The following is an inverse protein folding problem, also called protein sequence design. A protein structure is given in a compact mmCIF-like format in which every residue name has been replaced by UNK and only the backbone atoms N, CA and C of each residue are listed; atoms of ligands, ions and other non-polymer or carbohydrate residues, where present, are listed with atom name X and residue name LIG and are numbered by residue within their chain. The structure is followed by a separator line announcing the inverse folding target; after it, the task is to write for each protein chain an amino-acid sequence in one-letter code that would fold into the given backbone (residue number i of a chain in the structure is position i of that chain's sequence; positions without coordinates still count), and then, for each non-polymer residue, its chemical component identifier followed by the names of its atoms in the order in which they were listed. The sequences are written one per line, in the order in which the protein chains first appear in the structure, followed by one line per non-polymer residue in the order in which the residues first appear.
data_IF_782295298017
#
_entry.id   IF_782295298017
#
_cell.length_a   1.000
_cell.length_b   1.000
_cell.length_c   1.000
_cell.angle_alpha   90.00
_cell.angle_beta   90.00
_cell.angle_gamma   90.00
#
_symmetry.space_group_name_H-M   'P 1'
#
loop_
_entity.id
_entity.type
_entity.pdbx_description
1 polymer ?
#
# COMPACT_ATOMS: atom_id res chain seq x y z
N UNK A 1 38.70 5.15 -10.60
CA UNK A 1 38.97 5.10 -8.40
C UNK A 1 38.80 6.15 -8.12
N UNK A 2 37.69 6.85 -7.45
CA UNK A 2 36.94 6.47 -6.64
C UNK A 2 35.96 6.93 -6.40
N UNK A 3 34.60 6.27 -7.39
CA UNK A 3 33.37 7.17 -7.60
C UNK A 3 32.09 6.51 -7.54
N UNK A 4 32.64 5.15 -7.11
CA UNK A 4 31.32 4.27 -7.79
C UNK A 4 31.37 3.33 -5.92
N UNK A 5 31.49 4.17 -4.69
CA UNK A 5 31.32 3.25 -3.16
C UNK A 5 29.70 3.92 -2.67
N UNK A 6 28.76 4.57 -3.72
CA UNK A 6 27.23 4.96 -2.57
C UNK A 6 26.71 4.41 -2.99
N UNK A 7 26.71 3.05 -3.74
CA UNK A 7 25.62 2.10 -4.47
C UNK A 7 25.82 0.76 -3.29
N UNK A 8 25.97 0.47 -2.24
CA UNK A 8 26.33 -1.10 -1.54
C UNK A 8 25.95 -0.89 -0.08
N UNK A 9 25.58 0.60 0.52
CA UNK A 9 25.87 0.53 2.02
C UNK A 9 23.73 1.22 2.51
N UNK A 10 23.16 1.08 1.57
CA UNK A 10 21.55 1.04 1.98
C UNK A 10 20.23 0.03 1.57
N UNK A 11 20.92 -1.18 0.87
CA UNK A 11 20.51 -2.08 1.38
C UNK A 11 20.98 -3.32 2.51
N UNK A 12 20.18 -3.76 3.63
CA UNK A 12 20.74 -4.43 4.93
C UNK A 12 20.61 -3.89 6.46
N UNK A 13 19.74 -3.62 6.93
CA UNK A 13 19.18 -3.09 8.65
C UNK A 13 17.97 -2.14 8.00
N UNK A 14 16.87 -2.71 8.72
CA UNK A 14 16.85 -3.55 9.71
C UNK A 14 15.70 -4.38 10.01
N UNK A 15 16.08 -6.10 10.37
CA UNK A 15 14.70 -6.73 10.05
C UNK A 15 13.71 -6.58 10.53
N UNK A 16 12.38 -6.80 10.10
CA UNK A 16 10.73 -6.67 10.81
C UNK A 16 10.94 -7.14 12.53
N UNK A 17 10.45 -6.48 13.91
CA UNK A 17 10.12 -6.81 14.72
C UNK A 17 8.70 -7.09 14.73
N UNK A 18 8.46 -8.54 14.73
CA UNK A 18 7.53 -9.36 14.80
C UNK A 18 6.32 -9.32 16.42
N UNK A 19 5.12 -8.46 16.63
CA UNK A 19 4.71 -8.34 17.88
C UNK A 19 3.37 -8.84 17.35
N UNK A 20 3.02 -10.27 18.01
CA UNK A 20 1.68 -10.94 17.87
C UNK A 20 0.83 -9.76 17.90
N UNK A 21 -0.62 -9.90 17.74
CA UNK A 21 -2.30 -9.93 18.42
C UNK A 21 -2.15 -9.61 19.56
N UNK A 22 -3.45 -8.86 19.49
CA UNK A 22 -4.59 -8.10 20.64
C UNK A 22 -5.39 -7.87 19.40
N UNK A 23 -6.90 -8.75 20.03
CA UNK A 23 -8.03 -8.32 19.72
C UNK A 23 -8.76 -7.36 19.04
N UNK A 24 -9.85 -8.36 18.48
CA UNK A 24 -11.00 -8.70 17.69
C UNK A 24 -12.12 -7.82 19.13
N UNK A 25 -12.71 -6.64 18.61
CA UNK A 25 -13.99 -6.38 18.96
C UNK A 25 -15.27 -6.14 18.09
N UNK A 26 -15.68 -6.49 18.27
CA UNK A 26 -17.38 -6.84 17.03
C UNK A 26 -18.10 -5.81 17.26
N UNK A 27 -18.59 -4.84 16.62
CA UNK A 27 -19.37 -3.94 16.38
C UNK A 27 -20.08 -4.57 15.24
N UNK A 28 -21.81 -4.73 15.44
CA UNK A 28 -22.51 -5.12 14.55
C UNK A 28 -23.38 -3.86 13.76
N UNK A 29 -22.55 -3.68 12.63
CA UNK A 29 -23.02 -3.39 11.47
C UNK A 29 -23.61 -3.45 10.25
N UNK A 30 -24.81 -3.31 9.69
CA UNK A 30 -25.58 -3.80 8.66
C UNK A 30 -24.67 -4.18 7.97
N UNK A 31 -24.38 -5.96 7.41
CA UNK A 31 -23.33 -6.12 6.29
C UNK A 31 -24.26 -5.70 4.76
N UNK A 32 -23.19 -5.01 4.69
CA UNK A 32 -24.02 -4.43 3.05
C UNK A 32 -23.37 -5.85 2.29
N UNK A 33 -23.46 -5.58 0.97
CA UNK A 33 -23.17 -6.94 -0.01
C UNK A 33 -21.49 -6.39 -0.36
N UNK A 34 -20.82 -7.03 0.81
CA UNK A 34 -19.33 -6.90 0.62
C UNK A 34 -18.49 -8.46 0.23
N UNK A 35 -19.39 -9.30 -0.38
CA UNK A 35 -18.85 -10.19 -0.53
C UNK A 35 -17.95 -10.59 -2.08
N UNK A 36 -17.84 -10.01 -3.07
CA UNK A 36 -17.47 -10.15 -3.87
C UNK A 36 -15.92 -9.14 -4.06
N UNK A 37 -15.77 -8.57 -2.83
CA UNK A 37 -14.16 -7.89 -2.95
C UNK A 37 -13.19 -8.84 -2.54
N UNK A 38 -12.60 -9.25 -3.36
CA UNK A 38 -11.24 -9.57 -3.65
C UNK A 38 -10.06 -8.58 -3.17
N UNK A 39 -9.90 -9.14 -1.47
CA UNK A 39 -8.55 -8.32 -1.03
C UNK A 39 -6.98 -8.69 -1.37
N UNK A 40 -6.97 -8.08 -2.03
CA UNK A 40 -4.82 -8.36 -2.34
C UNK A 40 -3.21 -7.87 -1.17
N UNK A 41 -2.95 -8.19 -1.45
CA UNK A 41 -1.33 -7.99 -0.49
C UNK A 41 -0.74 -6.96 -1.54
N UNK A 42 0.14 -5.93 -0.66
CA UNK A 42 1.30 -5.20 -1.24
C UNK A 42 2.22 -6.02 -2.34
N UNK A 43 2.67 -6.99 -1.54
CA UNK A 43 3.53 -7.88 -2.78
C UNK A 43 2.48 -8.45 -3.75
N UNK A 44 1.08 -8.75 -4.04
CA UNK A 44 0.28 -9.09 -5.03
C UNK A 44 0.29 -7.84 -6.33
N UNK A 45 -0.03 -6.58 -5.49
CA UNK A 45 -0.12 -5.62 -6.30
C UNK A 45 1.19 -5.40 -7.06
N UNK A 46 2.49 -5.59 -6.43
CA UNK A 46 4.06 -5.03 -6.59
C UNK A 46 3.83 -6.42 -7.89
N UNK A 47 3.55 -7.29 -7.84
CA UNK A 47 3.92 -8.38 -8.91
C UNK A 47 3.34 -7.92 -9.93
N UNK A 48 1.52 -7.30 -9.93
CA UNK A 48 0.52 -7.28 -10.95
C UNK A 48 1.14 -5.89 -11.90
N UNK A 49 1.45 -4.83 -10.53
CA UNK A 49 2.09 -3.52 -11.88
C UNK A 49 3.14 -3.78 -12.61
N UNK A 50 4.06 -5.33 -11.95
CA UNK A 50 5.34 -6.14 -12.63
C UNK A 50 4.85 -6.01 -14.70
N UNK A 51 3.56 -6.85 -14.32
CA UNK A 51 3.00 -8.03 -15.32
C UNK A 51 2.17 -7.27 -16.18
N UNK A 52 1.48 -5.97 -15.37
CA UNK A 52 0.43 -5.59 -16.41
C UNK A 52 0.04 -3.71 -15.53
N UNK A 53 -0.50 -3.29 -16.52
CA UNK A 53 -1.40 -1.61 -16.07
C UNK A 53 -2.31 -1.76 -14.88
N UNK A 54 -2.32 -2.01 -14.00
CA UNK A 54 -3.70 -1.92 -13.52
C UNK A 54 -4.08 -0.27 -12.75
N UNK A 55 -5.65 0.01 -13.15
CA UNK A 55 -6.04 0.96 -12.32
C UNK A 55 -5.82 1.35 -10.96
N UNK A 56 -5.25 1.83 -10.01
CA UNK A 56 -4.79 1.87 -9.05
C UNK A 56 -5.28 3.26 -8.44
N UNK A 57 -6.34 3.41 -7.84
CA UNK A 57 -7.27 4.24 -7.32
C UNK A 57 -6.81 4.52 -5.43
N UNK A 58 -5.96 6.14 -5.19
CA UNK A 58 -5.73 5.86 -3.71
C UNK A 58 -6.98 7.06 -3.27
N UNK A 59 -6.92 6.50 -2.08
CA UNK A 59 -8.86 7.41 -1.60
C UNK A 59 -8.26 8.25 -0.51
N UNK A 60 -6.65 7.96 -0.07
CA UNK A 60 -6.17 8.80 0.85
C UNK A 60 -6.24 10.37 0.76
N UNK A 61 -5.95 11.19 1.75
CA UNK A 61 -6.12 12.70 1.58
C UNK A 61 -4.86 13.57 0.66
N UNK A 62 -5.10 14.66 -0.01
CA UNK A 62 -4.10 15.04 -0.98
C UNK A 62 -2.99 15.22 -0.52
N UNK A 63 -2.51 15.53 1.12
CA UNK A 63 -1.33 15.60 1.30
C UNK A 63 -0.65 14.58 1.10
N UNK A 64 -1.53 13.14 1.88
CA UNK A 64 -0.41 11.88 1.86
C UNK A 64 -0.14 11.32 0.40
N UNK A 65 -1.04 11.59 -0.70
CA UNK A 65 -0.57 11.29 -1.51
C UNK A 65 0.59 11.93 -2.31
N UNK A 66 0.36 13.09 -1.75
CA UNK A 66 1.71 14.57 -2.47
C UNK A 66 2.64 13.81 -1.64
N UNK A 67 3.06 13.68 -1.00
CA UNK A 67 4.09 13.06 0.37
C UNK A 67 4.54 11.83 -0.23
N UNK A 68 3.83 10.74 -1.21
CA UNK A 68 4.32 9.25 -1.56
C UNK A 68 2.79 8.63 -2.07
N UNK A 69 2.89 7.96 -3.85
CA UNK A 69 2.18 7.37 -3.60
C UNK A 69 2.80 5.95 -4.90
N UNK A 70 1.81 5.44 -5.38
CA UNK A 70 2.65 4.25 -6.61
C UNK A 70 2.35 5.20 -7.47
N UNK A 71 3.65 4.52 -8.31
CA UNK A 71 3.55 5.51 -9.76
C UNK A 71 2.06 4.44 -10.37
N UNK A 72 1.88 5.69 -11.29
CA UNK A 72 0.57 6.00 -11.97
C UNK A 72 -1.17 5.32 -11.29
N UNK A 73 -1.00 5.67 -9.84
CA UNK A 73 -2.37 5.71 -9.17
C UNK A 73 -2.98 7.22 -8.93
N UNK A 74 -4.34 7.25 -9.44
CA UNK A 74 -5.19 8.48 -9.64
C UNK A 74 -5.92 8.39 -8.17
N UNK A 75 -5.82 9.85 -7.89
CA UNK A 75 -6.26 10.41 -6.25
C UNK A 75 -7.39 10.55 -6.35
N UNK A 76 -8.49 9.89 -5.98
CA UNK A 76 -10.04 10.05 -5.33
C UNK A 76 -10.55 10.05 -4.17
N UNK A 77 -10.63 11.69 -4.16
CA UNK A 77 -10.68 11.85 -2.41
C UNK A 77 -11.91 11.18 -1.82
N UNK A 78 -12.20 10.06 -1.22
CA UNK A 78 -13.21 9.92 -0.52
C UNK A 78 -14.37 10.79 0.34
N UNK A 79 -13.98 12.05 0.16
CA UNK A 79 -14.76 13.07 0.27
C UNK A 79 -15.77 13.30 -0.76
N UNK A 80 -16.70 13.33 -0.79
CA UNK A 80 -17.89 13.81 -2.33
C UNK A 80 -17.93 14.97 -1.75
N UNK A 81 -17.87 15.88 -2.50
CA UNK A 81 -18.02 17.97 -2.68
C UNK A 81 -19.86 17.78 -2.74
#
# INVERSE_FOLDING_TARGET
MTLIFCLSALLFYCNTSNVDKAQTTTHLTPKKPTEDLKTISANQIFELTRNSEPIIIDVRTKMEFNSGHIPSAQKIPLSLS
#
